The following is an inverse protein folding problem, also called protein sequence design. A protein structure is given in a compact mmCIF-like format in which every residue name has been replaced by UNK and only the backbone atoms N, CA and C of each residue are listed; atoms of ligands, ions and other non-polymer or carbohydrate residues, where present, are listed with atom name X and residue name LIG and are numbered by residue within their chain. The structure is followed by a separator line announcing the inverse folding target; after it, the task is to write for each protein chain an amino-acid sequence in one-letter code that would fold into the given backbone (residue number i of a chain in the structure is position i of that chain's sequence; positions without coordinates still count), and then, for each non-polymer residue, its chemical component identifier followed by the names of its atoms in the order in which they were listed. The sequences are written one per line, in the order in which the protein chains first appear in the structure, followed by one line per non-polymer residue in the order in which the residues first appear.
data_IF_475373479478
#
_entry.id   IF_475373479478
#
_cell.length_a   1.000
_cell.length_b   1.000
_cell.length_c   1.000
_cell.angle_alpha   90.00
_cell.angle_beta   90.00
_cell.angle_gamma   90.00
#
_symmetry.space_group_name_H-M   'P 1'
#
loop_
_entity.id
_entity.type
_entity.pdbx_description
1 polymer ?
#
# COMPACT_ATOMS: atom_id res chain seq x y z
N UNK A 1 -4.36 -3.87 -14.92
CA UNK A 1 -5.17 -3.79 -13.76
C UNK A 1 -4.07 -4.26 -12.56
N UNK A 2 -3.80 -3.17 -11.48
CA UNK A 2 -2.83 -3.96 -10.54
C UNK A 2 -3.56 -4.52 -9.44
N UNK A 3 -3.41 -5.98 -8.98
CA UNK A 3 -3.72 -6.45 -7.88
C UNK A 3 -2.69 -6.52 -7.07
N UNK A 4 -3.21 -5.80 -5.70
CA UNK A 4 -2.09 -5.46 -4.56
C UNK A 4 -2.62 -6.74 -3.28
N UNK A 5 -1.35 -7.31 -3.08
CA UNK A 5 -1.08 -8.12 -1.81
C UNK A 5 -0.45 -7.51 -0.45
N UNK A 6 -0.83 -7.78 0.32
CA UNK A 6 -0.39 -7.28 1.82
C UNK A 6 0.46 -8.76 2.47
N UNK A 7 2.13 -8.70 2.49
CA UNK A 7 2.69 -9.73 2.46
C UNK A 7 3.11 -9.56 3.99
N UNK A 8 2.80 -10.23 5.13
CA UNK A 8 3.91 -10.29 6.42
C UNK A 8 4.77 -11.53 6.51
N UNK A 9 5.67 -10.56 6.83
CA UNK A 9 7.11 -10.99 6.94
C UNK A 9 7.34 -11.13 8.30
N UNK A 10 7.79 -12.67 8.62
CA UNK A 10 8.29 -12.38 10.44
C UNK A 10 9.73 -13.48 10.10
N UNK A 11 10.67 -12.49 10.95
CA UNK A 11 12.26 -12.89 11.01
C UNK A 11 12.33 -12.68 12.96
N UNK A 12 13.24 -13.05 12.92
CA UNK A 12 13.78 -12.77 14.22
C UNK A 12 14.89 -11.71 14.52
N UNK A 13 14.48 -10.69 15.27
CA UNK A 13 15.45 -9.61 15.61
C UNK A 13 16.08 -9.48 17.30
N UNK A 14 17.31 -9.06 17.16
CA UNK A 14 17.82 -9.33 17.80
C UNK A 14 17.68 -7.28 18.24
N UNK A 15 17.53 -7.22 19.82
CA UNK A 15 17.24 -6.36 20.73
C UNK A 15 18.89 -5.65 20.95
N UNK A 16 18.32 -4.31 21.46
CA UNK A 16 19.84 -3.46 21.92
C UNK A 16 20.08 -4.46 23.25
N UNK A 17 19.29 -5.11 24.00
CA UNK A 17 18.92 -5.94 25.14
C UNK A 17 20.02 -7.43 25.15
N UNK A 18 20.19 -7.69 24.09
CA UNK A 18 20.25 -8.85 23.34
C UNK A 18 19.45 -9.78 23.08
N UNK A 19 17.98 -9.55 23.55
CA UNK A 19 16.68 -10.68 23.80
C UNK A 19 16.58 -10.73 22.07
N UNK A 20 16.36 -11.34 21.72
CA UNK A 20 15.77 -12.44 20.30
C UNK A 20 14.55 -11.87 20.50
N UNK A 21 13.39 -11.41 19.27
CA UNK A 21 11.98 -11.35 19.48
C UNK A 21 11.66 -11.47 18.06
N UNK A 22 10.76 -12.23 17.91
CA UNK A 22 9.95 -12.66 16.63
C UNK A 22 9.38 -11.36 16.26
N UNK A 23 9.86 -10.96 15.09
CA UNK A 23 8.89 -9.59 14.26
C UNK A 23 7.93 -10.10 13.20
N UNK A 24 7.09 -9.29 12.95
CA UNK A 24 6.01 -9.19 12.43
C UNK A 24 5.95 -7.88 11.21
N UNK A 25 6.19 -8.15 10.03
CA UNK A 25 6.29 -6.89 9.48
C UNK A 25 5.50 -7.03 7.76
N UNK A 26 4.52 -5.79 7.77
CA UNK A 26 3.62 -6.14 6.47
C UNK A 26 4.16 -5.20 5.33
N UNK A 27 4.24 -5.48 4.26
CA UNK A 27 4.47 -4.99 2.59
C UNK A 27 3.76 -5.20 1.94
N UNK A 28 3.32 -4.36 0.95
CA UNK A 28 2.39 -4.44 -0.19
C UNK A 28 2.93 -4.85 -1.37
N UNK A 29 2.61 -5.73 -2.12
CA UNK A 29 3.30 -6.13 -3.08
C UNK A 29 2.16 -6.02 -4.33
N UNK A 30 2.71 -5.69 -5.73
CA UNK A 30 1.84 -5.66 -6.23
C UNK A 30 1.96 -7.34 -7.18
N UNK A 31 1.25 -7.96 -7.76
CA UNK A 31 1.54 -9.40 -8.31
C UNK A 31 0.10 -10.31 -8.79
N UNK A 32 -0.19 -11.00 -10.21
CA UNK A 32 -0.93 -11.52 -10.64
C UNK A 32 -1.41 -12.36 -9.92
N UNK A 33 -0.89 -13.19 -8.88
CA UNK A 33 -1.48 -14.05 -8.50
C UNK A 33 -0.67 -14.10 -6.72
N UNK A 34 -1.57 -14.82 -5.77
CA UNK A 34 -0.58 -15.05 -4.68
C UNK A 34 0.69 -15.70 -4.41
N UNK A 35 0.25 -16.79 -5.66
CA UNK A 35 2.26 -17.61 -5.81
C UNK A 35 3.13 -16.49 -5.95
N UNK A 36 2.55 -15.59 -6.87
CA UNK A 36 3.46 -14.28 -7.42
C UNK A 36 4.34 -13.25 -6.71
N UNK A 37 3.21 -13.31 -5.67
CA UNK A 37 3.05 -12.15 -4.91
C UNK A 37 4.28 -12.56 -4.03
N UNK A 38 4.11 -13.75 -3.57
CA UNK A 38 5.01 -14.25 -2.58
C UNK A 38 5.98 -14.53 -2.73
N UNK A 39 6.59 -15.07 -4.32
CA UNK A 39 7.77 -14.90 -5.06
C UNK A 39 8.35 -13.59 -4.77
N UNK A 40 7.53 -12.80 -5.04
CA UNK A 40 8.23 -11.04 -5.25
C UNK A 40 8.94 -10.60 -4.19
N UNK A 41 7.69 -10.90 -2.96
CA UNK A 41 8.58 -10.45 -1.36
C UNK A 41 9.48 -11.15 -0.93
N UNK A 42 9.35 -12.50 -1.21
CA UNK A 42 10.73 -13.44 -1.00
C UNK A 42 11.86 -12.53 -1.63
N UNK A 43 12.13 -12.11 -2.99
CA UNK A 43 13.07 -11.66 -3.63
C UNK A 43 13.83 -10.27 -3.36
N UNK A 44 12.70 -9.54 -2.69
CA UNK A 44 12.72 -8.23 -1.87
C UNK A 44 13.31 -8.14 -0.79
N UNK A 45 13.24 -9.26 0.21
CA UNK A 45 13.15 -9.19 1.48
C UNK A 45 15.10 -9.78 1.53
N UNK A 46 15.20 -11.04 0.72
CA UNK A 46 16.63 -11.64 0.44
C UNK A 46 17.89 -10.52 0.81
N UNK A 47 17.15 -9.19 -0.05
CA UNK A 47 17.96 -8.32 -0.35
C UNK A 47 18.42 -7.53 0.90
N UNK A 48 17.64 -7.50 2.41
CA UNK A 48 17.85 -6.74 3.42
C UNK A 48 18.29 -7.60 4.54
N UNK A 49 17.58 -8.80 4.37
CA UNK A 49 17.52 -10.20 5.15
C UNK A 49 19.11 -10.56 5.69
N UNK A 50 19.45 -10.43 6.46
CA UNK A 50 21.12 -11.18 7.40
C UNK A 50 20.48 -12.11 7.83
N UNK A 51 19.41 -12.81 7.78
CA UNK A 51 19.28 -14.52 8.31
C UNK A 51 18.11 -14.74 7.62
N UNK A 52 17.45 -15.85 8.47
CA UNK A 52 15.83 -16.68 7.92
C UNK A 52 14.93 -15.69 8.18
N UNK A 53 14.29 -15.78 7.25
CA UNK A 53 12.56 -14.91 7.30
C UNK A 53 11.71 -15.95 6.44
N UNK A 54 10.31 -15.62 7.86
CA UNK A 54 9.13 -16.91 6.69
C UNK A 54 7.77 -15.97 6.10
N UNK A 55 7.41 -16.00 4.93
CA UNK A 55 5.75 -15.72 4.85
C UNK A 55 5.27 -15.72 5.34
N UNK A 56 4.78 -15.23 6.60
CA UNK A 56 3.34 -15.71 7.27
C UNK A 56 2.45 -15.30 6.76
N UNK A 57 1.84 -14.44 6.18
CA UNK A 57 0.21 -14.33 5.47
C UNK A 57 0.39 -13.61 4.44
N UNK A 58 -0.14 -13.76 2.90
CA UNK A 58 -0.12 -13.07 1.98
C UNK A 58 -1.85 -12.93 2.04
N UNK A 59 -2.21 -11.89 1.63
CA UNK A 59 -3.98 -11.28 1.86
C UNK A 59 -4.19 -10.08 0.73
N UNK A 60 -5.44 -10.58 -0.33
CA UNK A 60 -5.38 -10.26 -1.38
C UNK A 60 -5.75 -8.44 -0.77
N UNK A 61 -5.49 -7.07 -0.96
CA UNK A 61 -6.16 -6.18 -0.84
C UNK A 61 -6.57 -4.96 -2.04
N UNK A 62 -7.82 -4.56 -1.72
CA UNK A 62 -8.77 -3.65 -2.78
C UNK A 62 -7.99 -2.60 -2.55
N UNK A 63 -7.05 -1.94 -3.70
CA UNK A 63 -6.92 -0.92 -3.86
C UNK A 63 -7.06 0.20 -5.10
N UNK A 64 -7.81 1.19 -4.96
CA UNK A 64 -7.80 1.79 -6.23
C UNK A 64 -6.70 2.46 -6.82
N UNK A 65 -6.37 3.45 -6.43
CA UNK A 65 -4.67 3.97 -6.60
C UNK A 65 -3.86 4.48 -5.26
N UNK A 66 -2.72 3.80 -6.01
CA UNK A 66 -1.62 4.32 -5.20
C UNK A 66 -0.80 5.48 -5.33
N UNK A 67 -0.97 6.43 -4.79
CA UNK A 67 -0.46 7.57 -4.76
C UNK A 67 1.67 8.02 -4.16
N UNK A 68 2.35 7.49 -5.24
CA UNK A 68 3.77 7.68 -4.83
C UNK A 68 4.55 8.74 -4.89
N UNK A 69 5.24 8.83 -4.14
CA UNK A 69 6.00 9.84 -3.90
C UNK A 69 7.96 9.70 -3.88
N UNK A 70 8.09 9.69 -4.66
CA UNK A 70 9.64 9.05 -5.02
C UNK A 70 10.44 10.10 -4.70
N UNK A 71 10.25 11.47 -4.15
CA UNK A 71 11.40 12.58 -3.74
C UNK A 71 11.33 12.36 -1.93
N UNK A 72 10.59 11.64 -1.23
CA UNK A 72 10.75 11.57 0.04
C UNK A 72 11.62 10.61 0.38
N UNK A 73 12.82 11.28 1.23
CA UNK A 73 14.00 9.66 1.73
C UNK A 73 13.23 9.10 3.12
N UNK A 74 12.32 9.92 4.17
CA UNK A 74 11.17 9.12 5.24
C UNK A 74 10.20 9.05 4.93
N UNK A 75 9.21 8.28 4.93
CA UNK A 75 8.03 8.23 4.53
C UNK A 75 7.41 7.14 5.64
N UNK A 76 5.89 7.20 5.36
CA UNK A 76 4.80 6.47 5.82
C UNK A 76 3.75 6.17 5.05
N UNK A 77 2.88 4.80 5.07
CA UNK A 77 1.75 4.74 4.35
C UNK A 77 0.74 4.91 4.86
N UNK A 78 -0.11 5.56 4.60
CA UNK A 78 -1.32 6.16 4.60
C UNK A 78 -2.42 5.35 3.93
N UNK A 79 -3.79 4.41 4.32
CA UNK A 79 -4.32 4.25 4.27
C UNK A 79 -5.89 5.30 3.64
N UNK A 80 -6.27 5.81 2.59
CA UNK A 80 -7.54 6.48 2.41
C UNK A 80 -8.37 6.13 2.01
N UNK A 81 -9.82 6.02 2.70
CA UNK A 81 -11.06 5.89 2.33
C UNK A 81 -11.56 7.09 1.68
N UNK A 82 -11.74 6.77 0.57
CA UNK A 82 -12.84 7.80 -0.51
C UNK A 82 -13.98 7.32 -0.59
N UNK A 83 -14.95 7.92 -0.70
CA UNK A 83 -16.22 7.87 -1.21
C UNK A 83 -16.35 8.89 -2.43
N UNK A 84 -17.12 8.15 -3.68
CA UNK A 84 -16.90 8.88 -4.73
C UNK A 84 -18.81 9.01 -4.95
N UNK A 85 -19.36 10.24 -5.02
CA UNK A 85 -20.56 10.84 -5.10
C UNK A 85 -21.38 10.65 -6.25
N UNK A 86 -21.90 9.71 -6.56
CA UNK A 86 -23.00 10.24 -8.02
C UNK A 86 -24.53 10.10 -7.58
N UNK A 87 -25.22 10.56 -8.48
CA UNK A 87 -26.50 11.11 -8.56
C UNK A 87 -27.26 9.94 -9.06
N UNK A 88 -28.32 9.04 -8.67
CA UNK A 88 -29.12 8.28 -9.62
C UNK A 88 -30.19 9.10 -10.38
N UNK A 89 -29.92 9.94 -11.66
CA UNK A 89 -31.47 10.74 -12.23
C UNK A 89 -32.81 10.22 -11.73
N UNK A 90 -32.92 8.67 -12.16
CA UNK A 90 -34.13 8.08 -11.70
C UNK A 90 -34.60 7.81 -10.88
N UNK A 91 -33.66 7.80 -9.74
CA UNK A 91 -34.35 7.85 -8.02
C UNK A 91 -34.24 9.01 -7.66
N UNK A 92 -33.41 10.09 -7.94
CA UNK A 92 -32.97 10.99 -7.32
C UNK A 92 -32.33 10.94 -6.17
N UNK A 93 -31.28 9.92 -5.84
CA UNK A 93 -30.86 9.76 -4.77
C UNK A 93 -29.34 9.78 -4.57
N UNK A 94 -29.16 10.32 -3.85
CA UNK A 94 -27.08 9.77 -4.03
C UNK A 94 -26.87 8.93 -3.44
N UNK A 95 -25.76 8.35 -4.23
CA UNK A 95 -24.74 6.77 -4.01
C UNK A 95 -23.27 7.56 -4.06
N UNK A 96 -23.25 6.58 -3.01
CA UNK A 96 -22.16 6.70 -2.64
C UNK A 96 -21.21 5.33 -2.95
N UNK A 97 -19.74 5.46 -3.57
CA UNK A 97 -19.41 4.48 -3.77
C UNK A 97 -17.98 4.28 -2.80
N UNK A 98 -17.31 3.34 -2.28
CA UNK A 98 -16.23 3.55 -1.03
C UNK A 98 -15.01 2.95 -2.20
N UNK A 99 -14.10 3.52 -1.89
CA UNK A 99 -13.04 3.42 -2.64
C UNK A 99 -11.44 3.39 -1.79
N UNK A 100 -11.01 2.60 -1.58
CA UNK A 100 -9.28 2.79 -1.16
C UNK A 100 -8.33 3.07 -1.44
N UNK A 101 -7.75 4.41 -1.47
CA UNK A 101 -6.40 4.82 -1.79
C UNK A 101 -5.54 4.79 -1.20
N UNK A 102 -4.33 5.03 -1.90
CA UNK A 102 -2.74 4.51 -0.66
C UNK A 102 -1.83 5.57 -1.11
N UNK A 103 -1.71 6.40 0.45
CA UNK A 103 -0.45 7.78 0.15
C UNK A 103 0.77 7.47 0.52
N UNK A 104 1.73 7.53 -0.10
CA UNK A 104 3.45 7.77 0.57
C UNK A 104 3.25 9.74 0.81
N UNK A 105 3.52 9.71 2.79
CA UNK A 105 3.76 10.95 3.09
C UNK A 105 4.40 10.97 4.18
N UNK A 106 4.82 12.32 4.75
CA UNK A 106 6.19 12.44 5.62
C UNK A 106 5.07 12.02 7.17
N UNK A 107 3.93 12.56 7.14
CA UNK A 107 3.23 12.46 8.43
C UNK A 107 1.67 13.14 7.70
N UNK A 108 0.31 13.00 8.62
CA UNK A 108 -1.13 12.75 8.53
C UNK A 108 -1.07 14.57 7.66
N UNK A 109 -0.57 15.27 7.86
CA UNK A 109 -1.13 16.70 7.24
C UNK A 109 -0.51 16.36 5.56
N UNK A 110 0.81 16.28 5.51
CA UNK A 110 1.29 15.71 3.97
C UNK A 110 0.27 14.51 3.52
N UNK A 111 0.04 13.78 4.32
CA UNK A 111 -1.03 12.69 3.69
C UNK A 111 -2.04 13.04 2.85
N UNK A 112 -2.73 14.33 4.16
CA UNK A 112 -3.98 15.29 3.30
C UNK A 112 -3.73 15.74 2.11
N UNK A 113 -2.46 16.25 2.04
CA UNK A 113 -2.25 17.30 1.07
C UNK A 113 -2.16 16.06 -0.33
N UNK A 114 -1.49 15.13 -0.36
CA UNK A 114 -0.75 14.19 -1.46
C UNK A 114 -2.41 13.41 -1.80
N UNK A 115 -3.22 13.20 -1.18
CA UNK A 115 -4.27 12.95 -1.45
C UNK A 115 -5.59 13.71 -2.22
N UNK A 116 -4.86 14.89 -1.82
CA UNK A 116 -6.15 15.92 -2.61
C UNK A 116 -5.53 16.64 -3.64
N UNK A 117 -3.80 16.29 -4.18
CA UNK A 117 -3.39 16.76 -5.17
C UNK A 117 -3.62 15.18 -6.13
N UNK A 118 -3.46 14.07 -5.44
CA UNK A 118 -3.71 12.81 -6.55
C UNK A 118 -5.24 12.74 -6.81
N UNK A 119 -6.38 12.99 -6.39
CA UNK A 119 -7.47 13.42 -6.80
C UNK A 119 -8.15 14.66 -7.71
N UNK A 120 -6.95 16.01 -8.03
CA UNK A 120 -7.34 16.49 -8.58
C UNK A 120 -7.14 16.00 -10.01
N UNK A 121 -7.05 15.01 -10.48
CA UNK A 121 -7.64 14.76 -12.06
C UNK A 121 -8.89 13.91 -12.02
N UNK A 122 -9.71 13.71 -10.92
CA UNK A 122 -10.94 13.40 -11.03
C UNK A 122 -12.22 13.86 -11.36
N UNK A 123 -12.67 13.33 -12.57
CA UNK A 123 -13.81 14.28 -12.64
C UNK A 123 -15.33 13.71 -11.85
N UNK A 124 -15.32 12.63 -10.89
CA UNK A 124 -16.36 12.45 -10.26
C UNK A 124 -16.36 13.47 -8.60
N UNK A 125 -16.86 14.09 -7.93
CA UNK A 125 -17.52 14.21 -7.02
C UNK A 125 -16.97 13.58 -5.72
N UNK A 126 -15.83 13.50 -4.76
CA UNK A 126 -15.71 12.67 -3.86
C UNK A 126 -15.77 13.65 -1.94
N UNK A 127 -15.70 12.58 -1.66
CA UNK A 127 -15.60 13.07 -0.11
C UNK A 127 -14.74 12.02 0.22
N UNK A 128 -13.24 12.79 1.43
CA UNK A 128 -12.59 11.79 1.97
C UNK A 128 -13.02 11.30 3.53
N UNK A 129 -13.18 10.16 3.41
CA UNK A 129 -14.17 9.32 4.65
C UNK A 129 -13.28 9.20 5.91
N UNK A 130 -12.02 8.72 5.30
CA UNK A 130 -10.93 8.49 6.42
C UNK A 130 -9.51 8.69 6.08
N UNK A 131 -8.20 8.60 6.66
CA UNK A 131 -6.78 8.75 6.62
C UNK A 131 -6.57 8.24 7.52
N UNK A 132 -5.73 6.83 7.91
CA UNK A 132 -5.00 6.32 8.77
C UNK A 132 -3.95 6.08 8.68
N UNK A 133 -2.72 6.46 9.14
CA UNK A 133 -1.40 5.57 8.95
C UNK A 133 -1.55 4.33 9.19
N UNK A 134 -0.64 3.28 8.49
CA UNK A 134 -0.84 1.70 8.51
C UNK A 134 0.86 1.51 8.80
N UNK A 135 0.50 0.24 9.24
CA UNK A 135 2.17 -0.34 9.69
C UNK A 135 3.54 -0.63 8.12
N UNK A 136 2.39 -0.82 7.13
CA UNK A 136 3.05 -1.32 6.20
C UNK A 136 4.41 -0.52 5.76
N UNK A 137 5.65 -1.16 5.80
CA UNK A 137 7.04 -0.47 5.68
C UNK A 137 6.83 -0.25 4.40
N UNK A 138 7.15 -1.10 3.08
CA UNK A 138 7.07 -0.54 2.14
C UNK A 138 5.74 -1.22 1.39
N UNK A 139 6.32 -0.21 -0.24
CA UNK A 139 5.17 -1.14 -1.02
C UNK A 139 5.97 -1.14 -2.41
N UNK A 140 5.85 -2.41 -2.98
CA UNK A 140 6.78 -3.07 -4.05
C UNK A 140 5.64 -2.87 -5.29
N UNK A 141 6.21 -2.20 -6.42
CA UNK A 141 5.40 -1.63 -7.43
C UNK A 141 6.04 -2.75 -8.90
N UNK A 142 4.83 -3.63 -9.33
CA UNK A 142 6.02 -4.17 -10.50
C UNK A 142 6.10 -3.38 -11.34
N UNK A 143 7.66 -4.24 -11.74
CA UNK A 143 8.60 -3.24 -12.84
C UNK A 143 8.55 -4.10 -13.40
N UNK A 144 8.36 -4.51 -14.89
CA UNK A 144 8.78 -5.62 -15.83
C UNK A 144 10.13 -5.22 -16.04
N UNK A 145 10.66 -6.22 -16.52
CA UNK A 145 12.51 -6.36 -16.08
C UNK A 145 12.53 -5.55 -17.83
N UNK A 146 13.40 -4.44 -18.19
CA UNK A 146 13.81 -3.87 -19.28
C UNK A 146 14.31 -4.92 -20.34
N UNK A 147 13.35 -5.12 -21.40
CA UNK A 147 14.15 -5.93 -22.43
C UNK A 147 15.06 -5.01 -23.74
N UNK A 148 16.42 -5.52 -22.97
CA UNK A 148 17.36 -4.89 -23.68
C UNK A 148 17.47 -5.03 -25.04
N UNK A 149 16.98 -4.95 -26.00
CA UNK A 149 16.69 -5.21 -27.46
C UNK A 149 18.69 -4.65 -27.64
#
# INVERSE_FOLDING_TARGET
MNNWFECKVTYDRTGEDGIIKKVTEPYLVDGLSFTEAESRICKECQAYATGEFTVSAVKRCKIAEMFFNEDLQEYKWFRCRVNYVSVDEEKGVEKRIAQTMMVQAVDFQDAVKALVKGMDSSVCDYEIASITETKILDVYKYEPAEVNA
#
